data_IF_709868078859
#
_entry.id   IF_709868078859
#
_cell.length_a   1.000
_cell.length_b   1.000
_cell.length_c   1.000
_cell.angle_alpha   90.00
_cell.angle_beta   90.00
_cell.angle_gamma   90.00
#
_symmetry.space_group_name_H-M   'P 1'
#
loop_
_entity.id
_entity.type
_entity.pdbx_description
1 polymer ?
#
# COMPACT_ATOMS: atom_id res chain seq x y z
N UNK A 1 -20.48 27.69 17.05
CA UNK A 1 -19.52 27.47 16.98
C UNK A 1 -19.15 26.67 18.20
N UNK A 2 -18.42 25.69 18.76
CA UNK A 2 -17.91 25.00 19.46
C UNK A 2 -16.95 25.69 20.22
N UNK A 3 -16.58 26.09 21.49
CA UNK A 3 -15.26 26.32 22.08
C UNK A 3 -14.15 24.75 22.28
N UNK A 4 -12.88 25.23 22.44
CA UNK A 4 -11.80 23.84 22.41
C UNK A 4 -12.81 23.02 24.17
N UNK A 5 -12.87 23.57 24.93
CA UNK A 5 -13.48 22.58 26.04
C UNK A 5 -14.71 21.79 26.03
N UNK A 6 -15.77 22.19 24.65
CA UNK A 6 -17.07 21.27 24.19
C UNK A 6 -16.68 20.44 23.81
N UNK A 7 -15.47 21.40 22.45
CA UNK A 7 -14.89 19.89 21.41
C UNK A 7 -14.02 18.80 21.88
N UNK A 8 -13.23 19.11 23.44
CA UNK A 8 -12.97 18.18 24.38
C UNK A 8 -14.39 17.48 25.11
N UNK A 9 -15.08 17.63 25.86
CA UNK A 9 -15.90 17.19 26.12
C UNK A 9 -16.65 16.16 25.02
N UNK A 10 -17.21 16.72 24.29
CA UNK A 10 -17.52 15.89 23.04
C UNK A 10 -16.90 15.14 22.51
N UNK A 11 -15.63 14.95 22.35
CA UNK A 11 -14.76 14.30 21.90
C UNK A 11 -14.44 12.89 23.17
N UNK A 12 -14.50 13.27 24.37
CA UNK A 12 -14.15 12.34 25.49
C UNK A 12 -15.72 11.35 25.54
N UNK A 13 -16.64 11.80 25.33
CA UNK A 13 -18.19 11.17 24.88
C UNK A 13 -18.00 10.31 23.64
N UNK A 14 -17.57 10.55 22.55
CA UNK A 14 -17.37 10.15 21.68
C UNK A 14 -16.80 8.70 21.85
N UNK A 15 -15.19 9.03 21.84
CA UNK A 15 -14.73 7.45 22.58
C UNK A 15 -15.05 7.05 23.73
N UNK A 16 -15.32 7.31 24.44
CA UNK A 16 -16.41 6.57 25.65
C UNK A 16 -17.56 5.74 25.10
N UNK A 17 -18.41 5.97 24.53
CA UNK A 17 -18.93 5.70 23.57
C UNK A 17 -18.98 4.20 22.61
N UNK A 18 -17.88 4.74 21.58
CA UNK A 18 -17.48 3.50 20.65
C UNK A 18 -16.88 2.79 21.14
N UNK A 19 -16.06 2.76 22.32
CA UNK A 19 -15.37 1.57 23.56
C UNK A 19 -17.00 0.84 24.38
N UNK A 20 -17.51 1.58 24.84
CA UNK A 20 -18.96 1.07 25.43
C UNK A 20 -19.77 -0.29 23.83
N UNK A 21 -19.83 0.63 22.97
CA UNK A 21 -20.56 -0.44 21.82
C UNK A 21 -19.33 -1.76 21.44
N UNK A 22 -18.01 -1.33 21.14
CA UNK A 22 -17.28 -1.86 21.07
C UNK A 22 -16.76 -2.19 18.93
N UNK A 23 -17.67 -0.90 18.57
CA UNK A 23 -17.59 -0.85 17.46
C UNK A 23 -17.55 0.35 17.08
N UNK A 24 -17.16 1.34 16.17
CA UNK A 24 -17.56 2.68 15.29
C UNK A 24 -18.82 3.24 15.04
N UNK A 25 -19.35 4.10 15.56
CA UNK A 25 -20.41 4.59 15.81
C UNK A 25 -20.80 6.14 15.05
N UNK A 26 -21.57 6.19 14.99
CA UNK A 26 -22.69 7.32 13.86
C UNK A 26 -23.00 7.72 14.86
N UNK A 27 -23.23 9.06 15.37
CA UNK A 27 -23.62 9.77 16.49
C UNK A 27 -24.56 10.97 16.31
N UNK A 28 -25.76 11.46 16.42
CA UNK A 28 -26.43 12.70 16.44
C UNK A 28 -26.19 13.68 18.10
N UNK A 29 -25.54 14.64 17.73
CA UNK A 29 -25.63 15.22 19.39
C UNK A 29 -26.20 16.81 19.12
N UNK A 30 -26.15 17.39 20.47
CA UNK A 30 -26.88 18.53 20.69
C UNK A 30 -25.93 19.54 21.61
N UNK A 31 -26.11 20.28 21.86
CA UNK A 31 -25.36 21.42 23.26
C UNK A 31 -26.51 21.79 23.16
N UNK A 32 -26.93 21.98 24.47
CA UNK A 32 -28.14 22.97 25.23
C UNK A 32 -27.60 23.72 25.99
N UNK A 33 -27.54 25.00 26.68
CA UNK A 33 -27.02 25.55 27.86
C UNK A 33 -26.16 25.03 27.94
N UNK A 34 -25.05 24.67 27.39
CA UNK A 34 -23.46 24.37 27.94
C UNK A 34 -24.10 23.03 28.50
N UNK A 35 -24.52 22.62 28.02
CA UNK A 35 -24.70 20.84 28.39
C UNK A 35 -24.59 19.88 27.08
N UNK A 36 -23.97 18.84 27.14
CA UNK A 36 -23.87 18.06 25.60
C UNK A 36 -25.03 16.86 26.00
N UNK A 37 -25.80 16.67 25.12
CA UNK A 37 -27.13 15.83 24.36
C UNK A 37 -26.52 14.83 23.54
N UNK A 38 -26.46 13.43 23.80
CA UNK A 38 -26.33 12.52 22.62
C UNK A 38 -27.80 11.94 22.37
N UNK A 39 -28.24 12.57 21.14
CA UNK A 39 -29.73 12.19 20.41
C UNK A 39 -29.52 11.01 19.96
N UNK A 40 -28.72 10.32 18.93
CA UNK A 40 -28.47 8.94 18.74
C UNK A 40 -27.79 8.75 18.45
N UNK A 41 -27.31 6.85 18.62
CA UNK A 41 -26.03 6.53 18.33
C UNK A 41 -26.34 4.93 17.89
N UNK A 42 -25.56 4.73 16.26
CA UNK A 42 -26.08 4.03 15.83
C UNK A 42 -24.59 2.96 15.09
N UNK A 43 -24.43 1.97 15.09
CA UNK A 43 -22.65 1.74 14.70
C UNK A 43 -23.16 1.48 12.77
N UNK A 44 -21.58 1.95 12.46
CA UNK A 44 -21.51 2.04 11.12
C UNK A 44 -21.13 0.65 10.49
N UNK A 45 -22.24 0.45 9.85
CA UNK A 45 -22.29 -0.92 9.01
C UNK A 45 -21.37 -1.00 7.54
N UNK A 46 -20.73 -0.06 7.09
CA UNK A 46 -19.90 -0.24 6.37
C UNK A 46 -18.87 -0.16 5.87
N UNK A 47 -18.44 -0.11 7.26
CA UNK A 47 -16.57 -0.27 7.35
C UNK A 47 -16.43 -1.86 7.19
N UNK A 48 -16.30 -2.60 6.50
CA UNK A 48 -15.53 -4.14 5.99
C UNK A 48 -14.33 -4.04 7.31
N UNK A 49 -15.02 -5.20 8.03
CA UNK A 49 -14.14 -5.62 8.93
C UNK A 49 -12.66 -5.85 8.96
N UNK A 50 -11.69 -5.20 9.23
CA UNK A 50 -10.29 -5.21 8.99
C UNK A 50 -9.84 -6.31 10.59
N UNK A 51 -10.50 -7.14 10.66
CA UNK A 51 -10.47 -7.71 12.36
C UNK A 51 -10.00 -9.07 11.86
N UNK A 52 -9.04 -8.85 10.59
CA UNK A 52 -7.50 -9.65 10.36
C UNK A 52 -6.45 -8.85 10.07
N UNK A 53 -5.72 -8.86 11.09
CA UNK A 53 -4.34 -8.53 10.88
C UNK A 53 -3.47 -9.01 9.61
N UNK A 54 -4.07 -9.66 8.20
CA UNK A 54 -3.22 -9.67 7.26
C UNK A 54 -3.31 -8.53 6.36
N UNK A 55 -2.12 -7.80 6.87
CA UNK A 55 -1.45 -6.77 6.73
C UNK A 55 -0.40 -6.58 5.09
N UNK A 56 -1.53 -7.46 4.65
CA UNK A 56 -1.46 -7.13 3.07
C UNK A 56 -1.52 -5.25 2.69
N UNK A 57 -0.85 -4.61 3.31
CA UNK A 57 -0.99 -3.34 2.90
C UNK A 57 -0.95 -2.76 1.47
N UNK A 58 -1.63 -2.95 0.54
CA UNK A 58 -1.46 -1.98 -0.93
C UNK A 58 -1.54 -0.75 -1.01
N UNK A 59 -0.17 0.24 -1.42
CA UNK A 59 -0.40 1.26 -1.08
C UNK A 59 -0.50 1.53 -3.12
N UNK A 60 -1.78 2.00 -2.94
CA UNK A 60 -2.00 2.93 -4.92
C UNK A 60 -1.40 4.53 -5.00
N UNK A 61 -0.65 4.42 -5.79
CA UNK A 61 0.11 6.03 -6.26
C UNK A 61 0.20 6.01 -7.77
N UNK A 62 -0.25 7.60 -7.87
CA UNK A 62 -0.77 7.59 -9.72
C UNK A 62 -0.13 8.99 -10.12
N UNK A 63 1.13 9.53 -9.11
CA UNK A 63 1.65 10.51 -9.06
C UNK A 63 2.69 10.58 -10.19
N UNK A 64 2.94 9.71 -10.87
CA UNK A 64 3.96 9.32 -12.27
C UNK A 64 2.96 8.73 -13.49
N UNK A 65 2.49 7.97 -12.97
CA UNK A 65 1.60 7.40 -14.32
C UNK A 65 0.42 8.25 -15.24
N UNK A 66 -0.18 8.91 -14.45
CA UNK A 66 -1.08 9.90 -14.54
C UNK A 66 -0.63 10.61 -15.71
N UNK A 67 0.85 10.81 -16.23
CA UNK A 67 0.93 11.44 -16.81
C UNK A 67 1.19 11.10 -18.29
N UNK A 68 1.15 9.37 -18.58
CA UNK A 68 0.48 8.89 -19.33
C UNK A 68 -0.44 8.45 -19.33
N UNK A 69 -1.50 8.32 -18.22
CA UNK A 69 -3.06 7.98 -18.64
C UNK A 69 -3.35 8.88 -17.13
N UNK A 70 -3.67 10.00 -17.72
CA UNK A 70 -4.17 11.08 -17.40
C UNK A 70 -6.15 11.10 -17.06
N UNK A 71 -6.64 10.14 -17.83
CA UNK A 71 -8.36 10.23 -18.10
C UNK A 71 -8.62 8.99 -18.18
N UNK A 72 -10.01 8.11 -17.93
CA UNK A 72 -10.26 7.10 -17.86
C UNK A 72 -9.89 6.24 -18.61
N UNK A 73 -9.25 5.00 -18.06
CA UNK A 73 -8.78 4.08 -19.17
C UNK A 73 -9.74 2.84 -18.82
N UNK A 74 -10.03 2.84 -20.20
CA UNK A 74 -10.81 1.31 -20.61
C UNK A 74 -10.09 -0.48 -20.05
N UNK A 75 -11.22 -1.07 -19.80
CA UNK A 75 -11.05 -2.24 -19.36
C UNK A 75 -9.33 -2.44 -20.21
N UNK A 76 -9.74 -3.01 -21.63
CA UNK A 76 -9.26 -3.27 -23.28
C UNK A 76 -7.63 -3.07 -22.04
N UNK A 77 -7.46 -1.47 -22.07
CA UNK A 77 -6.46 -0.43 -22.55
C UNK A 77 -5.74 -1.23 -21.38
N UNK A 78 -6.46 -1.44 -19.94
CA UNK A 78 -5.56 -1.58 -18.80
C UNK A 78 -5.02 -3.24 -18.95
N UNK A 79 -5.82 -3.71 -19.52
CA UNK A 79 -5.45 -5.34 -19.78
C UNK A 79 -3.83 -5.86 -20.58
N UNK A 80 -4.06 -4.36 -21.92
CA UNK A 80 -2.83 -4.28 -22.57
C UNK A 80 -1.28 -3.55 -21.65
N UNK A 81 -1.77 -2.70 -20.54
CA UNK A 81 -0.58 -1.88 -20.20
C UNK A 81 -0.17 -3.05 -18.85
N UNK A 82 -1.43 -3.79 -18.01
CA UNK A 82 -1.23 -4.44 -17.42
C UNK A 82 0.32 -5.93 -17.86
N UNK A 83 -0.48 -6.42 -18.77
CA UNK A 83 0.79 -7.39 -19.57
C UNK A 83 2.02 -6.52 -19.81
N UNK A 84 2.10 -5.89 -20.72
CA UNK A 84 3.14 -4.79 -20.92
C UNK A 84 4.27 -4.46 -19.88
N UNK A 85 3.93 -3.84 -18.85
CA UNK A 85 4.02 -3.39 -17.92
C UNK A 85 4.67 -5.02 -17.04
N UNK A 86 4.05 -6.06 -16.88
CA UNK A 86 4.29 -7.29 -16.17
C UNK A 86 5.62 -8.07 -17.14
N UNK A 87 5.62 -7.96 -18.52
CA UNK A 87 6.83 -8.84 -19.19
C UNK A 87 7.73 -7.57 -19.19
N UNK A 88 7.70 -6.37 -19.35
CA UNK A 88 9.01 -5.63 -19.44
C UNK A 88 9.65 -5.65 -18.25
N UNK A 89 8.98 -5.41 -17.22
CA UNK A 89 10.04 -6.30 -16.18
C UNK A 89 10.41 -7.38 -15.52
N UNK A 90 9.75 -7.79 -16.03
CA UNK A 90 10.27 -9.73 -15.75
C UNK A 90 11.54 -9.55 -16.91
N UNK A 91 11.46 -9.47 -17.98
CA UNK A 91 13.04 -9.27 -18.64
C UNK A 91 13.92 -8.36 -18.36
N UNK A 92 13.68 -7.27 -17.72
CA UNK A 92 14.58 -6.33 -16.94
C UNK A 92 15.23 -6.48 -15.79
N UNK A 93 14.53 -7.81 -15.53
CA UNK A 93 15.18 -8.66 -14.41
C UNK A 93 16.35 -9.47 -14.48
N UNK A 94 15.91 -10.60 -15.33
CA UNK A 94 16.72 -11.19 -16.18
C UNK A 94 17.71 -10.68 -16.77
N UNK A 95 17.39 -9.58 -17.29
CA UNK A 95 18.67 -8.50 -17.71
C UNK A 95 20.09 -8.14 -17.02
N UNK A 96 19.22 -7.84 -16.00
CA UNK A 96 19.99 -7.54 -14.85
C UNK A 96 20.94 -7.95 -13.59
N UNK A 97 20.49 -9.81 -13.67
CA UNK A 97 21.26 -10.80 -13.39
C UNK A 97 20.53 -10.97 -12.01
N UNK A 98 19.15 -11.01 -11.95
CA UNK A 98 18.31 -11.96 -10.70
C UNK A 98 18.35 -13.32 -11.06
N UNK A 99 18.35 -13.90 -10.70
CA UNK A 99 18.49 -15.51 -10.49
C UNK A 99 17.04 -16.50 -11.27
N UNK A 100 17.10 -17.02 -12.25
CA UNK A 100 15.96 -17.25 -12.97
C UNK A 100 15.13 -17.96 -11.83
N UNK A 101 15.35 -18.31 -11.38
CA UNK A 101 14.44 -19.15 -10.05
C UNK A 101 13.53 -17.95 -8.92
N UNK A 102 14.81 -16.73 -8.97
CA UNK A 102 13.53 -15.42 -8.01
C UNK A 102 12.67 -15.03 -8.90
N UNK A 103 13.13 -14.81 -10.18
CA UNK A 103 12.51 -14.07 -11.40
C UNK A 103 11.30 -15.20 -11.52
N UNK A 104 10.69 -16.71 -11.67
CA UNK A 104 9.67 -17.21 -11.80
C UNK A 104 8.97 -16.84 -9.91
N UNK A 105 9.70 -16.96 -9.77
CA UNK A 105 8.58 -16.88 -7.72
C UNK A 105 8.35 -15.07 -7.67
N UNK A 106 8.54 -14.30 -8.51
CA UNK A 106 8.16 -12.97 -8.80
C UNK A 106 6.98 -13.01 -9.85
N UNK A 107 6.60 -13.37 -10.34
CA UNK A 107 5.49 -13.76 -11.04
C UNK A 107 4.12 -12.58 -10.71
N UNK A 108 3.80 -13.29 -9.66
CA UNK A 108 2.72 -12.26 -9.20
C UNK A 108 2.85 -11.13 -8.88
N UNK A 109 4.14 -10.60 -8.49
CA UNK A 109 4.55 -9.20 -8.36
C UNK A 109 4.74 -8.52 -9.83
N UNK A 110 5.49 -8.99 -10.35
CA UNK A 110 4.95 -8.65 -12.28
C UNK A 110 3.57 -8.56 -12.18
N UNK A 111 2.96 -9.14 -12.19
CA UNK A 111 1.63 -9.39 -13.03
C UNK A 111 0.19 -8.37 -12.30
N UNK A 112 0.84 -7.66 -10.76
CA UNK A 112 0.18 -6.89 -10.19
C UNK A 112 0.89 -5.45 -9.35
N UNK A 113 1.74 -5.22 -11.05
CA UNK A 113 2.39 -3.85 -10.60
C UNK A 113 1.66 -2.45 -10.93
N UNK A 114 0.07 -2.75 -11.57
CA UNK A 114 -0.72 -2.24 -12.00
C UNK A 114 -2.15 -2.20 -11.51
N UNK A 115 -3.14 -1.26 -10.71
CA UNK A 115 -4.40 -1.56 -10.74
C UNK A 115 -5.24 -0.28 -11.39
N UNK A 116 -6.53 -0.85 -11.57
CA UNK A 116 -7.58 0.17 -12.01
C UNK A 116 -8.31 0.10 -11.34
N UNK A 117 -8.35 1.44 -10.44
CA UNK A 117 -9.77 2.23 -9.54
C UNK A 117 -10.68 2.90 -10.09
N UNK A 118 -11.53 3.47 -9.89
CA UNK A 118 -12.79 3.73 -10.75
C UNK A 118 -12.00 4.41 -12.28
N UNK A 119 -11.54 3.67 -12.69
CA UNK A 119 -11.49 4.09 -14.47
C UNK A 119 -10.03 4.59 -14.40
N UNK A 120 -8.95 4.98 -12.99
CA UNK A 120 -7.73 5.14 -12.97
C UNK A 120 -7.04 4.26 -13.03
N UNK A 121 -5.47 4.50 -13.41
CA UNK A 121 -4.41 3.53 -13.52
C UNK A 121 -3.44 4.19 -12.00
N UNK A 122 -3.17 3.14 -11.43
CA UNK A 122 -1.85 3.28 -10.50
C UNK A 122 -1.15 2.28 -9.92
N UNK A 123 -0.21 2.70 -9.51
CA UNK A 123 0.95 1.82 -9.28
C UNK A 123 0.93 0.89 -7.97
N UNK A 124 1.06 -0.34 -7.80
CA UNK A 124 1.57 -0.89 -6.43
C UNK A 124 2.50 -0.49 -6.22
N UNK A 125 2.77 0.54 -5.11
CA UNK A 125 4.09 0.73 -4.76
C UNK A 125 5.19 -0.12 -3.85
N UNK A 126 4.24 -1.03 -3.29
CA UNK A 126 4.92 -2.29 -2.43
C UNK A 126 5.71 -3.37 -3.46
N UNK A 127 4.32 -3.59 -4.72
CA UNK A 127 5.32 -4.24 -5.78
C UNK A 127 6.48 -3.94 -6.06
N UNK A 128 6.31 -2.62 -6.47
CA UNK A 128 7.73 -1.84 -7.02
C UNK A 128 8.99 -1.98 -6.02
N UNK A 129 8.31 -1.64 -4.93
CA UNK A 129 9.59 -1.94 -4.09
C UNK A 129 10.25 -3.71 -3.55
N UNK A 130 9.31 -4.69 -3.44
CA UNK A 130 9.71 -5.84 -4.45
C UNK A 130 10.50 -6.14 -5.00
N UNK A 131 10.14 -5.64 -6.20
CA UNK A 131 10.98 -5.65 -7.32
C UNK A 131 12.17 -5.16 -7.12
N UNK A 132 12.27 -3.68 -6.89
CA UNK A 132 13.67 -2.99 -6.94
C UNK A 132 14.89 -3.77 -5.64
N UNK A 133 14.35 -4.44 -4.54
CA UNK A 133 14.92 -5.18 -3.96
C UNK A 133 15.32 -6.47 -4.18
N UNK A 134 15.20 -6.64 -5.37
CA UNK A 134 15.81 -7.60 -6.26
C UNK A 134 17.20 -7.46 -6.82
N UNK A 135 17.52 -6.14 -7.39
CA UNK A 135 18.43 -5.34 -7.70
C UNK A 135 19.71 -5.55 -6.88
N UNK A 136 20.84 -5.62 -7.47
CA UNK A 136 22.23 -6.12 -6.51
C UNK A 136 22.36 -4.51 -5.80
N UNK A 137 22.66 -4.14 -4.78
CA UNK A 137 22.94 -2.35 -4.38
C UNK A 137 21.63 -1.76 -4.11
N UNK A 138 20.16 -2.32 -4.00
CA UNK A 138 19.40 -1.56 -3.84
C UNK A 138 19.59 -0.74 -2.62
N UNK A 139 19.53 -1.80 -1.45
CA UNK A 139 19.58 -1.06 0.00
C UNK A 139 20.26 0.30 0.18
N UNK A 140 21.10 0.37 -0.53
CA UNK A 140 22.00 2.65 -0.60
C UNK A 140 21.51 2.96 -1.51
N UNK A 141 20.23 2.24 -2.39
CA UNK A 141 20.05 3.50 -3.67
C UNK A 141 18.43 3.83 -3.15
N UNK A 142 17.72 4.20 -2.46
CA UNK A 142 16.20 4.35 -1.64
C UNK A 142 16.27 5.94 -2.72
N UNK A 143 16.55 6.78 -2.26
CA UNK A 143 16.85 8.52 -2.90
C UNK A 143 16.88 7.98 -4.40
N UNK A 144 17.48 7.50 -5.22
CA UNK A 144 17.69 7.59 -6.96
C UNK A 144 16.23 6.73 -7.23
N UNK A 145 15.94 5.45 -6.79
CA UNK A 145 14.39 5.14 -6.69
C UNK A 145 13.09 5.83 -6.48
N UNK A 146 13.25 6.61 -5.55
CA UNK A 146 12.19 8.13 -5.50
C UNK A 146 12.58 8.82 -6.43
N UNK A 147 13.21 9.21 -6.62
CA UNK A 147 13.90 9.75 -8.13
C UNK A 147 12.99 9.48 -9.26
N UNK A 148 13.53 8.13 -9.50
CA UNK A 148 13.31 7.33 -10.73
C UNK A 148 11.39 7.03 -10.93
N UNK A 149 10.86 6.95 -9.54
CA UNK A 149 9.31 6.93 -9.50
C UNK A 149 8.62 8.23 -9.49
N UNK A 150 9.26 9.21 -9.48
CA UNK A 150 8.29 10.46 -8.73
C UNK A 150 7.46 10.74 -7.76
N UNK A 151 7.74 9.61 -6.84
CA UNK A 151 6.95 9.75 -5.44
C UNK A 151 7.36 11.02 -4.64
N UNK A 152 6.07 11.71 -4.20
CA UNK A 152 5.84 13.04 -3.58
C UNK A 152 6.43 13.09 -2.10
N UNK A 153 6.50 11.87 -1.59
CA UNK A 153 5.90 11.37 0.14
C UNK A 153 7.08 10.35 -0.02
N UNK A 154 8.19 10.52 1.06
CA UNK A 154 8.74 8.92 2.00
C UNK A 154 7.74 7.99 2.36
N UNK A 155 7.77 7.06 2.07
CA UNK A 155 7.35 6.20 2.74
C UNK A 155 7.88 5.57 4.43
N UNK A 156 6.90 5.19 4.81
CA UNK A 156 7.71 4.77 6.17
C UNK A 156 8.14 3.13 6.07
N UNK A 157 9.64 3.81 6.93
CA UNK A 157 9.85 2.25 6.68
C UNK A 157 9.58 0.80 7.41
N UNK A 158 8.30 1.56 8.69
CA UNK A 158 7.72 0.65 8.94
C UNK A 158 6.61 0.06 8.24
N UNK A 159 5.81 0.71 7.19
CA UNK A 159 4.95 0.35 6.14
C UNK A 159 5.24 -0.59 5.12
N UNK A 160 6.60 -0.68 4.87
CA UNK A 160 7.19 -1.31 4.01
C UNK A 160 8.10 -2.99 4.74
N UNK A 161 8.31 -2.77 5.50
CA UNK A 161 9.01 -3.82 6.13
C UNK A 161 8.01 -5.25 6.39
N UNK A 162 6.53 -5.03 7.14
CA UNK A 162 5.52 -5.78 6.78
C UNK A 162 5.33 -6.72 5.56
N UNK A 163 5.50 -5.88 4.62
CA UNK A 163 5.32 -6.66 3.71
C UNK A 163 6.45 -7.26 2.81
N UNK A 164 7.24 -6.61 3.29
CA UNK A 164 8.90 -6.87 2.36
C UNK A 164 9.99 -8.11 3.36
N UNK A 165 9.34 -8.32 4.37
CA UNK A 165 10.11 -9.58 5.02
C UNK A 165 10.40 -11.07 4.35
N UNK A 166 9.09 -10.71 3.52
CA UNK A 166 9.33 -12.47 2.56
C UNK A 166 10.31 -12.15 1.46
N UNK A 167 10.47 -10.92 0.85
CA UNK A 167 11.37 -10.65 -0.13
C UNK A 167 12.68 -10.56 0.42
N UNK A 168 13.13 -10.42 1.85
CA UNK A 168 14.28 -10.33 2.07
C UNK A 168 14.80 -11.66 2.37
N UNK A 169 14.09 -12.86 2.61
CA UNK A 169 14.62 -13.88 3.21
C UNK A 169 14.35 -14.73 1.81
N UNK A 170 13.74 -14.13 0.30
CA UNK A 170 14.00 -15.32 -0.89
C UNK A 170 15.53 -14.64 -1.52
N UNK A 171 15.86 -13.42 -1.28
CA UNK A 171 16.95 -12.77 -1.97
C UNK A 171 17.96 -13.10 -0.69
N UNK A 172 18.35 -13.13 0.32
CA UNK A 172 19.55 -14.34 1.01
C UNK A 172 19.30 -15.78 0.78
N UNK A 173 18.20 -16.22 0.11
CA UNK A 173 18.29 -17.45 0.27
C UNK A 173 19.13 -17.87 -1.28
N UNK A 174 18.65 -17.30 -2.14
CA UNK A 174 18.93 -17.26 -3.45
C UNK A 174 20.61 -16.91 -3.65
N UNK A 175 20.80 -16.33 -3.24
CA UNK A 175 22.94 -16.30 -3.02
C UNK A 175 23.54 -17.36 -2.14
N UNK A 176 22.96 -17.65 -0.83
CA UNK A 176 23.62 -18.96 -0.37
C UNK A 176 23.32 -20.40 -1.29
N UNK A 177 22.78 -20.58 -2.90
CA UNK A 177 22.23 -21.72 -3.20
C UNK A 177 23.67 -21.29 -4.23
N UNK A 178 24.76 -20.08 -4.79
CA UNK A 178 25.41 -19.96 -5.53
C UNK A 178 27.02 -20.11 -4.78
N UNK A 179 26.70 -20.12 -3.47
CA UNK A 179 28.31 -20.53 -2.46
C UNK A 179 28.78 -21.91 -2.88
N UNK A 180 27.55 -22.75 -3.06
CA UNK A 180 28.05 -24.09 -2.97
C UNK A 180 28.61 -25.24 -3.88
N UNK A 181 29.10 -24.73 -5.14
CA UNK A 181 29.56 -25.21 -6.51
C UNK A 181 31.13 -24.73 -6.43
N UNK A 182 31.78 -24.74 -5.68
CA UNK A 182 33.19 -24.35 -5.97
C UNK A 182 34.06 -25.16 -4.86
N UNK A 183 33.98 -26.39 -5.76
CA UNK A 183 35.39 -27.38 -4.96
C UNK A 183 36.30 -27.34 -6.17
#
# INVERSE_FOLDING_TARGET
MLNDSEVQELGESIINIEKYYRKPQDMEWAFEKGKLYILQSRPVTTLKKSNEKTSNTIIWDNSNIVESYPEITLPLTFSFIRKAYSDVYKRFSEITGVPPKVVESYQVVYDNMLGLLKGRVYYNLINWYKLLMLFPNSRNNSKFMEQMMGVKKELSEEDIKENLLEAEEKCLRGKNSETGLKN
#
